data_IF_006443264035
#
_entry.id   IF_006443264035
#
_cell.length_a   1.000
_cell.length_b   1.000
_cell.length_c   1.000
_cell.angle_alpha   90.00
_cell.angle_beta   90.00
_cell.angle_gamma   90.00
#
_symmetry.space_group_name_H-M   'P 1'
#
loop_
_entity.id
_entity.type
_entity.pdbx_description
1 polymer ?
#
# COMPACT_ATOMS: atom_id res chain seq x y z
N UNK A 1 -77.52 65.04 8.64
CA UNK A 1 -76.99 64.36 7.86
C UNK A 1 -75.55 63.94 8.14
N UNK A 2 -75.94 63.01 8.36
CA UNK A 2 -74.67 61.83 8.93
C UNK A 2 -73.57 60.62 7.64
N UNK A 3 -72.71 61.22 7.39
CA UNK A 3 -71.89 60.51 6.14
C UNK A 3 -71.42 59.51 6.65
N UNK A 4 -71.35 57.37 6.13
CA UNK A 4 -70.53 56.49 6.17
C UNK A 4 -68.71 56.89 5.59
N UNK A 5 -68.43 56.67 7.01
CA UNK A 5 -66.61 55.89 6.17
C UNK A 5 -66.78 54.53 5.76
N UNK A 6 -66.21 54.82 4.61
CA UNK A 6 -65.98 53.45 3.77
C UNK A 6 -64.38 53.09 3.96
N UNK A 7 -64.38 52.06 4.63
CA UNK A 7 -63.03 51.07 5.58
C UNK A 7 -62.59 50.21 3.54
N UNK A 8 -61.34 50.83 2.93
CA UNK A 8 -61.11 50.05 2.34
C UNK A 8 -60.09 49.33 2.91
N UNK A 9 -60.14 48.17 3.34
CA UNK A 9 -58.97 47.17 3.41
C UNK A 9 -58.08 46.64 2.32
N UNK A 10 -56.79 46.84 2.99
CA UNK A 10 -55.88 46.71 2.05
C UNK A 10 -55.34 45.31 2.29
N UNK A 11 -55.58 43.71 1.43
CA UNK A 11 -55.10 42.81 1.91
C UNK A 11 -53.51 42.52 1.13
N UNK A 12 -52.69 42.79 1.99
CA UNK A 12 -51.38 42.53 1.61
C UNK A 12 -51.11 41.13 1.42
N UNK A 13 -50.72 40.43 0.42
CA UNK A 13 -50.77 38.84 -0.14
C UNK A 13 -48.81 39.08 0.09
N UNK A 14 -48.89 38.45 1.47
CA UNK A 14 -47.18 38.52 1.76
C UNK A 14 -46.48 36.99 0.71
N UNK A 15 -45.91 37.40 -0.33
CA UNK A 15 -45.56 36.14 -0.95
C UNK A 15 -44.24 35.67 -0.32
N UNK A 16 -44.28 34.73 0.46
CA UNK A 16 -42.95 34.03 1.03
C UNK A 16 -42.10 33.89 -0.55
N UNK A 17 -41.22 34.34 -0.67
CA UNK A 17 -40.16 33.72 -1.44
C UNK A 17 -39.33 32.74 -0.52
N UNK A 18 -39.68 31.62 -0.56
CA UNK A 18 -38.30 30.72 0.10
C UNK A 18 -37.72 30.38 -0.63
N UNK A 19 -36.89 31.65 -1.23
CA UNK A 19 -35.23 31.58 -1.25
C UNK A 19 -34.59 30.47 -0.59
N UNK A 20 -35.18 28.92 -1.26
CA UNK A 20 -33.47 27.68 -1.14
C UNK A 20 -32.01 28.42 -1.13
N UNK A 21 -31.81 28.97 0.21
CA UNK A 21 -30.33 29.22 0.65
C UNK A 21 -29.32 27.68 -0.26
N UNK A 22 -29.14 28.06 -1.45
CA UNK A 22 -27.80 27.07 -2.26
C UNK A 22 -27.23 26.67 -0.71
N UNK A 23 -27.02 25.64 -0.21
CA UNK A 23 -26.19 25.81 0.74
C UNK A 23 -25.02 25.30 -0.13
N UNK A 24 -23.94 26.45 0.49
CA UNK A 24 -22.38 26.47 -0.08
C UNK A 24 -22.30 24.98 0.28
N UNK A 25 -21.17 24.24 -1.19
CA UNK A 25 -20.60 22.81 -0.90
C UNK A 25 -19.70 22.55 0.31
N UNK A 26 -20.12 21.92 1.00
CA UNK A 26 -19.71 21.65 2.27
C UNK A 26 -17.96 21.34 1.99
N UNK A 27 -17.04 21.67 3.20
CA UNK A 27 -15.60 21.73 2.75
C UNK A 27 -15.29 20.04 2.65
N UNK A 28 -14.93 19.71 1.91
CA UNK A 28 -14.54 17.87 1.47
C UNK A 28 -13.36 17.38 2.97
N UNK A 29 -13.10 18.52 3.31
CA UNK A 29 -11.57 18.39 4.29
C UNK A 29 -13.08 17.90 5.86
N UNK A 30 -14.21 17.92 5.72
CA UNK A 30 -15.34 17.61 6.50
C UNK A 30 -16.33 16.68 6.56
N UNK A 31 -16.35 16.06 5.41
CA UNK A 31 -16.83 15.15 4.84
C UNK A 31 -16.64 13.76 5.17
N UNK A 32 -17.64 13.10 5.40
CA UNK A 32 -17.24 11.64 6.01
C UNK A 32 -17.47 10.87 4.28
N UNK A 33 -16.81 9.46 4.32
CA UNK A 33 -17.35 8.32 3.48
C UNK A 33 -16.26 8.38 1.99
N UNK A 34 -16.76 7.41 1.31
CA UNK A 34 -16.48 7.11 0.47
C UNK A 34 -15.87 8.74 -0.54
N UNK A 35 -17.03 9.17 -1.37
CA UNK A 35 -17.03 10.47 -2.19
C UNK A 35 -16.79 11.64 -1.69
N UNK A 36 -16.56 11.78 0.34
CA UNK A 36 -15.49 12.55 0.07
C UNK A 36 -13.80 12.41 0.25
N UNK A 37 -13.59 10.99 0.06
CA UNK A 37 -11.91 10.20 -0.01
C UNK A 37 -11.76 10.54 -1.15
N UNK A 38 -12.82 10.45 -2.04
CA UNK A 38 -12.38 10.73 -3.44
C UNK A 38 -12.21 11.71 -3.60
N UNK A 39 -13.21 13.15 -3.20
CA UNK A 39 -13.12 14.49 -3.22
C UNK A 39 -11.24 14.99 -2.69
N UNK A 40 -11.29 14.36 -1.47
CA UNK A 40 -10.02 14.82 -1.24
C UNK A 40 -8.77 14.55 -2.12
N UNK A 41 -8.83 13.24 -2.45
CA UNK A 41 -7.80 12.89 -3.03
C UNK A 41 -7.64 13.00 -4.28
N UNK A 42 -8.55 13.35 -5.19
CA UNK A 42 -8.97 14.58 -6.23
C UNK A 42 -7.93 16.07 -6.32
N UNK A 43 -8.48 16.41 -5.32
CA UNK A 43 -8.01 17.61 -4.89
C UNK A 43 -6.44 18.09 -4.49
N UNK A 44 -5.98 16.96 -3.82
CA UNK A 44 -4.78 16.65 -3.60
C UNK A 44 -3.82 16.28 -4.87
N UNK A 45 -4.14 15.37 -5.85
CA UNK A 45 -3.60 14.86 -7.33
C UNK A 45 -3.65 16.10 -7.88
N UNK A 46 -4.55 17.57 -8.05
CA UNK A 46 -4.32 18.40 -8.67
C UNK A 46 -3.06 19.43 -7.56
N UNK A 47 -2.57 18.90 -6.94
CA UNK A 47 -1.47 20.34 -5.87
C UNK A 47 -0.67 19.27 -6.07
N UNK A 48 -0.19 17.94 -6.16
CA UNK A 48 1.03 16.89 -6.04
C UNK A 48 0.17 16.20 -6.94
N UNK A 49 0.87 16.13 -8.61
CA UNK A 49 0.51 15.04 -9.09
C UNK A 49 0.96 13.68 -8.90
N UNK A 50 -0.18 12.39 -8.89
CA UNK A 50 0.72 11.45 -8.76
C UNK A 50 1.23 11.28 -10.55
N UNK A 51 2.14 9.47 -10.36
CA UNK A 51 2.79 9.39 -11.52
C UNK A 51 1.79 8.02 -11.99
N UNK A 52 2.21 7.42 -13.03
CA UNK A 52 2.20 5.62 -12.87
C UNK A 52 3.09 4.94 -12.16
N UNK A 53 4.39 5.53 -12.33
CA UNK A 53 5.43 5.18 -10.91
C UNK A 53 4.36 5.03 -9.54
N UNK A 54 4.25 6.02 -9.53
CA UNK A 54 3.05 5.94 -7.98
C UNK A 54 2.43 4.86 -8.06
N UNK A 55 1.43 4.55 -8.95
CA UNK A 55 0.80 3.70 -9.01
C UNK A 55 1.40 2.19 -8.92
N UNK A 56 2.30 2.04 -9.67
CA UNK A 56 2.78 0.77 -9.70
C UNK A 56 3.64 0.36 -8.17
N UNK A 57 4.02 1.39 -7.89
CA UNK A 57 4.62 1.32 -6.57
C UNK A 57 4.01 0.46 -5.67
N UNK A 58 2.62 1.68 -5.49
CA UNK A 58 1.06 0.75 -4.45
C UNK A 58 0.67 -0.40 -4.49
N UNK A 59 0.44 -0.76 -6.13
CA UNK A 59 0.28 -2.02 -6.58
C UNK A 59 1.28 -3.10 -6.26
N UNK A 60 2.16 -2.87 -6.79
CA UNK A 60 3.51 -3.72 -6.64
C UNK A 60 3.57 -4.14 -4.70
N UNK A 61 3.45 -3.02 -4.35
CA UNK A 61 4.37 -3.62 -2.75
C UNK A 61 3.16 -4.04 -1.77
N UNK A 62 1.99 -3.89 -2.77
CA UNK A 62 1.12 -4.81 -1.76
C UNK A 62 1.41 -6.50 -2.09
N UNK A 63 1.47 -6.98 -3.83
CA UNK A 63 2.27 -8.05 -4.27
C UNK A 63 3.04 -8.56 -3.10
N UNK A 64 4.27 -7.58 -2.82
CA UNK A 64 5.10 -7.91 -2.27
C UNK A 64 4.89 -8.12 -0.46
N UNK A 65 4.10 -7.07 -0.04
CA UNK A 65 3.76 -7.79 1.54
C UNK A 65 3.07 -8.60 1.59
N UNK A 66 2.27 -9.02 0.85
CA UNK A 66 1.08 -10.48 0.66
C UNK A 66 2.11 -11.59 0.88
N UNK A 67 3.20 -11.93 0.16
CA UNK A 67 4.65 -12.68 0.41
C UNK A 67 5.06 -12.74 1.86
N UNK A 68 5.31 -11.39 2.15
CA UNK A 68 6.03 -11.87 3.66
C UNK A 68 4.99 -12.23 4.61
N UNK A 69 3.41 -11.72 4.57
CA UNK A 69 2.63 -11.86 5.62
C UNK A 69 2.09 -13.65 5.39
N UNK A 70 2.48 -14.29 4.20
CA UNK A 70 2.09 -15.58 3.77
C UNK A 70 3.25 -16.48 4.34
N UNK A 71 4.42 -16.48 4.07
CA UNK A 71 5.38 -16.81 4.92
C UNK A 71 6.04 -16.67 6.41
N UNK A 72 5.13 -15.40 6.68
CA UNK A 72 5.50 -15.52 8.61
C UNK A 72 4.24 -16.12 8.98
N UNK A 73 3.42 -16.26 8.24
CA UNK A 73 2.38 -17.16 9.03
C UNK A 73 2.75 -18.94 9.27
N UNK A 74 3.61 -19.40 8.36
CA UNK A 74 4.24 -20.51 8.49
C UNK A 74 4.97 -20.47 9.81
N UNK A 75 5.92 -19.67 10.55
CA UNK A 75 6.39 -19.61 11.63
C UNK A 75 5.86 -20.65 13.14
N UNK A 76 4.24 -19.99 13.35
CA UNK A 76 4.23 -21.06 14.39
C UNK A 76 3.94 -22.83 13.79
N UNK A 77 3.67 -23.19 12.72
CA UNK A 77 3.58 -24.69 12.71
C UNK A 77 4.38 -25.42 11.68
N UNK A 78 5.85 -24.46 11.65
CA UNK A 78 7.08 -25.36 11.25
C UNK A 78 7.91 -25.07 12.87
N UNK A 79 7.52 -24.90 13.87
CA UNK A 79 9.01 -24.90 15.17
C UNK A 79 9.45 -24.16 15.30
N UNK A 80 9.38 -22.71 14.51
CA UNK A 80 10.03 -21.05 14.78
C UNK A 80 10.18 -21.02 16.16
N UNK A 81 11.58 -20.57 16.63
CA UNK A 81 11.90 -20.16 18.16
C UNK A 81 10.58 -18.86 18.38
N UNK A 82 10.59 -18.73 19.80
CA UNK A 82 9.68 -17.87 20.23
C UNK A 82 10.48 -16.39 19.41
N UNK A 83 11.15 -16.12 19.38
CA UNK A 83 11.86 -14.82 18.85
C UNK A 83 11.70 -14.46 17.77
N UNK A 84 11.38 -15.68 16.27
CA UNK A 84 11.45 -15.48 15.06
C UNK A 84 9.70 -15.50 15.14
N UNK A 85 9.19 -16.55 16.03
CA UNK A 85 7.46 -16.14 16.13
C UNK A 85 7.18 -14.32 16.39
N UNK A 86 7.91 -13.93 17.43
CA UNK A 86 6.92 -13.03 18.04
C UNK A 86 8.06 -11.74 16.15
N UNK A 87 9.19 -12.16 15.97
CA UNK A 87 9.08 -10.74 14.41
C UNK A 87 7.99 -11.44 13.83
N UNK A 88 7.83 -12.17 13.50
CA UNK A 88 6.92 -12.72 12.40
C UNK A 88 5.19 -11.89 12.45
N UNK A 89 4.85 -12.16 14.15
CA UNK A 89 3.78 -11.68 14.52
C UNK A 89 3.61 -10.05 14.06
N UNK A 90 4.84 -9.28 14.69
CA UNK A 90 4.88 -8.34 13.99
C UNK A 90 5.47 -7.83 12.49
N UNK A 91 5.61 -8.67 12.00
CA UNK A 91 5.80 -8.29 10.55
C UNK A 91 4.20 -8.34 9.72
N UNK A 92 3.42 -8.82 10.08
CA UNK A 92 1.98 -9.96 9.78
C UNK A 92 1.36 -8.31 10.10
N UNK A 93 1.07 -7.74 11.09
CA UNK A 93 0.31 -6.71 11.90
C UNK A 93 0.80 -5.53 10.98
N UNK A 94 2.28 -5.02 11.07
CA UNK A 94 2.71 -3.70 9.89
C UNK A 94 2.27 -4.06 8.73
N UNK A 95 3.03 -5.01 7.66
CA UNK A 95 2.52 -5.15 6.63
C UNK A 95 1.09 -5.13 6.24
N UNK A 96 0.58 -5.95 7.34
CA UNK A 96 -1.32 -5.96 6.94
C UNK A 96 -1.88 -4.25 6.82
N UNK A 97 -1.30 -3.96 7.77
CA UNK A 97 -1.98 -1.69 7.84
C UNK A 97 -1.55 -1.18 7.00
N UNK A 98 -0.18 -1.71 6.21
CA UNK A 98 0.28 -1.25 5.04
C UNK A 98 -0.41 -1.16 3.94
N UNK A 99 -0.78 -2.49 3.75
CA UNK A 99 -1.62 -2.85 2.90
C UNK A 99 -3.38 -2.23 2.80
N UNK A 100 -3.71 -2.19 3.50
CA UNK A 100 -4.74 -0.96 3.61
C UNK A 100 -4.80 -0.03 3.33
N UNK A 101 -3.77 1.21 3.87
CA UNK A 101 -3.12 1.96 3.10
C UNK A 101 -2.92 2.32 1.53
N UNK A 102 -2.55 1.67 1.03
CA UNK A 102 -1.80 1.42 -0.16
C UNK A 102 -3.34 0.89 -1.39
N UNK A 103 -4.06 -0.25 -0.63
CA UNK A 103 -5.39 -0.22 -1.37
C UNK A 103 -6.68 1.07 -1.06
N UNK A 104 -6.60 2.12 0.25
CA UNK A 104 -7.33 3.26 0.19
C UNK A 104 -6.43 3.97 -1.01
N UNK A 105 -5.86 4.79 -1.00
CA UNK A 105 -4.78 5.09 -2.09
C UNK A 105 -5.51 4.80 -3.02
N UNK A 106 -4.94 3.97 -4.09
CA UNK A 106 -5.72 3.17 -4.64
C UNK A 106 -6.88 3.68 -5.34
N UNK A 107 -7.88 3.00 -4.21
CA UNK A 107 -9.42 2.96 -4.39
C UNK A 107 -10.00 5.10 -4.51
N UNK A 108 -9.29 5.46 -3.75
CA UNK A 108 -9.33 6.84 -3.46
C UNK A 108 -9.55 7.90 -5.06
N UNK A 109 -8.50 7.09 -5.51
CA UNK A 109 -7.80 7.89 -6.99
C UNK A 109 -8.49 6.58 -8.10
N UNK A 110 -9.27 5.81 -7.84
CA UNK A 110 -9.94 4.93 -8.71
C UNK A 110 -9.01 3.94 -9.47
N UNK A 111 -8.33 3.72 -9.46
CA UNK A 111 -6.74 2.99 -9.36
C UNK A 111 -7.59 1.60 -9.08
N UNK A 112 -6.96 0.36 -10.34
CA UNK A 112 -7.12 -1.05 -9.83
C UNK A 112 -6.84 -1.37 -8.34
N UNK A 113 -7.01 -2.06 -7.86
CA UNK A 113 -6.91 -2.03 -6.42
C UNK A 113 -6.85 -3.74 -6.14
N UNK A 114 -5.24 -3.88 -5.94
CA UNK A 114 -4.81 -5.38 -5.60
C UNK A 114 -6.02 -6.17 -4.45
N UNK A 115 -6.57 -7.38 -4.31
CA UNK A 115 -7.05 -7.99 -3.49
C UNK A 115 -6.22 -9.06 -2.52
N UNK A 116 -5.95 -8.85 -1.33
CA UNK A 116 -5.35 -10.01 -0.45
C UNK A 116 -6.36 -11.21 0.09
N UNK A 117 -6.42 -12.28 -0.03
CA UNK A 117 -7.42 -13.24 0.42
C UNK A 117 -6.21 -13.31 1.82
N UNK A 118 -7.08 -14.66 2.63
CA UNK A 118 -6.85 -14.93 3.73
C UNK A 118 -5.08 -16.22 3.62
N UNK A 119 -5.38 -16.57 2.60
CA UNK A 119 -4.40 -17.54 2.18
C UNK A 119 -2.89 -16.90 2.00
N UNK A 120 -3.03 -15.10 1.37
CA UNK A 120 -1.69 -14.45 0.84
C UNK A 120 -1.93 -14.27 -0.59
N UNK A 121 -3.03 -15.28 -1.40
CA UNK A 121 -2.86 -14.99 -2.98
C UNK A 121 -3.36 -13.36 -3.10
N UNK A 122 -2.69 -12.43 -4.44
CA UNK A 122 -3.29 -11.67 -4.38
C UNK A 122 -3.97 -11.75 -5.96
N UNK A 123 -5.27 -11.11 -6.18
CA UNK A 123 -5.95 -11.25 -7.10
C UNK A 123 -6.16 -9.72 -7.75
N UNK A 124 -5.94 -9.35 -9.02
CA UNK A 124 -6.49 -8.02 -9.30
C UNK A 124 -8.12 -8.26 -10.13
N UNK A 125 -8.58 -7.24 -9.58
CA UNK A 125 -10.12 -6.83 -10.15
C UNK A 125 -9.89 -7.12 -11.67
N UNK A 126 -11.23 -7.52 -12.13
CA UNK A 126 -10.93 -8.30 -13.52
C UNK A 126 -11.28 -6.99 -14.66
N UNK A 127 -10.24 -7.15 -15.70
CA UNK A 127 -10.10 -6.22 -16.76
C UNK A 127 -9.16 -5.23 -16.24
N UNK A 128 -8.29 -5.14 -15.14
CA UNK A 128 -7.22 -4.16 -14.72
C UNK A 128 -6.36 -5.36 -15.66
N UNK A 129 -5.48 -5.28 -16.50
CA UNK A 129 -4.23 -5.65 -17.09
C UNK A 129 -3.00 -5.12 -15.97
N UNK A 130 -2.38 -5.84 -15.27
CA UNK A 130 -1.01 -5.41 -15.40
C UNK A 130 -0.50 -5.09 -16.04
N UNK A 131 -0.61 -3.08 -16.45
CA UNK A 131 0.39 -2.33 -17.06
C UNK A 131 1.86 -3.20 -17.05
N UNK A 132 2.50 -3.78 -18.24
CA UNK A 132 3.33 -4.17 -18.08
C UNK A 132 4.68 -3.62 -17.68
N UNK A 133 5.29 -3.62 -16.61
CA UNK A 133 6.35 -2.80 -15.73
C UNK A 133 7.60 -2.54 -16.67
N UNK A 134 7.97 -1.61 -17.28
CA UNK A 134 9.16 -1.53 -17.94
C UNK A 134 9.95 -1.09 -16.56
N UNK A 135 10.42 -1.81 -16.21
CA UNK A 135 11.82 -1.75 -15.34
C UNK A 135 12.64 -1.22 -15.84
N UNK A 136 12.53 -1.14 -16.75
CA UNK A 136 13.91 -2.10 -18.07
C UNK A 136 14.91 -0.58 -18.58
N UNK A 137 14.84 0.31 -17.30
CA UNK A 137 15.75 1.70 -17.65
C UNK A 137 16.57 2.12 -16.91
N UNK A 138 17.75 1.53 -16.53
CA UNK A 138 19.28 1.34 -16.09
C UNK A 138 19.12 0.31 -15.23
N UNK A 139 19.91 -0.66 -15.93
CA UNK A 139 20.97 -1.41 -15.39
C UNK A 139 21.08 -1.88 -16.29
N UNK A 140 22.42 -1.89 -17.29
CA UNK A 140 23.43 -2.56 -17.83
C UNK A 140 24.27 -3.79 -16.88
N UNK A 141 23.84 -4.64 -16.69
CA UNK A 141 23.82 -6.05 -16.12
C UNK A 141 23.34 -7.72 -16.71
N UNK A 142 24.26 -8.07 -17.91
CA UNK A 142 23.86 -9.20 -18.96
C UNK A 142 23.35 -10.60 -17.38
N UNK A 143 22.16 -10.70 -17.54
CA UNK A 143 21.24 -11.37 -16.60
C UNK A 143 20.66 -12.63 -17.94
N UNK A 144 21.39 -13.73 -18.05
CA UNK A 144 20.74 -14.75 -19.13
C UNK A 144 18.99 -15.52 -19.14
N UNK A 145 18.70 -14.75 -20.14
CA UNK A 145 17.32 -15.18 -20.87
C UNK A 145 16.82 -15.93 -20.17
N UNK A 146 15.78 -15.81 -18.67
CA UNK A 146 14.49 -16.62 -18.25
C UNK A 146 13.37 -16.28 -19.14
N UNK A 147 12.14 -17.48 -19.13
CA UNK A 147 11.30 -18.22 -19.68
C UNK A 147 10.36 -17.37 -19.44
N UNK A 148 9.71 -16.30 -20.11
CA UNK A 148 8.40 -15.51 -20.09
C UNK A 148 7.16 -15.96 -19.27
N UNK A 149 6.85 -14.46 -18.41
CA UNK A 149 5.46 -15.13 -17.94
C UNK A 149 5.47 -14.16 -16.40
N UNK A 150 6.64 -13.99 -15.33
CA UNK A 150 6.37 -13.42 -14.18
C UNK A 150 8.05 -12.57 -13.87
N UNK A 151 7.32 -10.78 -13.63
CA UNK A 151 8.38 -10.21 -13.47
C UNK A 151 8.45 -10.30 -12.25
N UNK A 152 9.21 -10.77 -11.36
CA UNK A 152 9.87 -11.18 -10.22
C UNK A 152 9.99 -9.48 -9.62
N UNK A 153 9.33 -9.05 -8.64
CA UNK A 153 9.72 -7.69 -8.24
C UNK A 153 10.96 -7.71 -6.79
N UNK A 154 11.80 -6.90 -7.23
CA UNK A 154 13.00 -7.16 -6.29
C UNK A 154 13.04 -7.56 -5.13
N UNK A 155 13.82 -8.57 -4.24
CA UNK A 155 13.64 -9.34 -3.51
C UNK A 155 12.34 -10.53 -3.12
N UNK A 156 11.46 -10.30 -4.18
CA UNK A 156 10.64 -11.34 -3.87
C UNK A 156 11.09 -13.33 -4.08
N UNK A 157 10.42 -14.04 -3.27
CA UNK A 157 11.13 -15.36 -3.33
C UNK A 157 11.02 -15.89 -4.10
N UNK A 158 11.76 -16.88 -4.56
CA UNK A 158 11.13 -17.53 -6.22
C UNK A 158 10.39 -18.59 -5.43
N UNK A 159 10.00 -19.38 -6.13
CA UNK A 159 9.12 -20.73 -5.75
C UNK A 159 9.89 -21.91 -6.00
N UNK A 160 11.02 -22.04 -5.99
CA UNK A 160 12.25 -22.62 -5.24
C UNK A 160 12.09 -22.17 -3.78
N UNK A 161 11.97 -21.22 -3.09
CA UNK A 161 12.85 -20.58 -2.14
C UNK A 161 11.88 -20.72 -1.36
N UNK A 162 10.52 -20.57 -1.92
CA UNK A 162 9.02 -21.01 -1.30
C UNK A 162 9.19 -22.27 -0.76
N UNK A 163 9.45 -23.44 -1.39
CA UNK A 163 9.38 -24.43 -1.54
C UNK A 163 10.01 -24.94 0.01
N UNK A 164 11.44 -24.71 -0.33
CA UNK A 164 12.53 -24.66 0.48
C UNK A 164 12.25 -24.85 2.11
N UNK A 165 11.64 -23.08 2.07
CA UNK A 165 11.29 -22.67 3.59
C UNK A 165 10.24 -23.17 3.99
N UNK A 166 9.39 -23.65 3.07
CA UNK A 166 7.92 -24.28 3.55
C UNK A 166 8.41 -25.97 4.32
N UNK A 167 9.33 -26.29 3.54
CA UNK A 167 9.99 -27.94 3.91
C UNK A 167 10.93 -27.56 5.05
N UNK A 168 11.30 -26.46 5.70
CA UNK A 168 12.25 -26.61 6.74
C UNK A 168 11.36 -26.43 8.00
N UNK A 169 11.80 -26.52 9.04
CA UNK A 169 11.54 -26.88 10.38
C UNK A 169 12.56 -26.54 11.60
N UNK A 170 12.24 -26.05 12.93
CA UNK A 170 12.86 -25.76 13.86
C UNK A 170 13.74 -24.95 13.59
N UNK A 171 15.31 -24.66 13.69
CA UNK A 171 16.34 -24.05 13.59
C UNK A 171 16.85 -23.54 12.36
N UNK A 172 16.39 -24.48 11.44
CA UNK A 172 16.84 -24.50 9.71
C UNK A 172 15.53 -23.38 9.39
N UNK A 173 14.06 -23.91 9.73
CA UNK A 173 13.55 -22.67 9.17
C UNK A 173 13.67 -21.32 9.72
N UNK A 174 14.05 -21.14 11.09
CA UNK A 174 14.70 -19.94 11.70
C UNK A 174 15.62 -19.13 10.37
N UNK A 175 16.94 -19.99 10.33
CA UNK A 175 18.22 -19.92 9.88
C UNK A 175 17.29 -19.16 7.87
N UNK A 176 16.42 -20.11 7.43
CA UNK A 176 15.96 -19.77 6.23
C UNK A 176 14.88 -18.57 6.07
N UNK A 177 14.04 -18.47 6.82
CA UNK A 177 13.46 -17.28 7.37
C UNK A 177 14.10 -16.14 7.18
N UNK A 178 15.03 -15.50 8.45
CA UNK A 178 15.33 -14.92 8.31
C UNK A 178 16.16 -14.34 7.26
N UNK A 179 17.36 -15.53 6.50
CA UNK A 179 18.06 -14.86 5.19
C UNK A 179 17.27 -14.58 4.00
N UNK A 180 15.72 -15.24 3.77
CA UNK A 180 14.88 -14.80 2.84
C UNK A 180 13.97 -13.93 3.51
N UNK A 181 13.75 -13.16 4.40
CA UNK A 181 13.00 -12.04 4.89
C UNK A 181 14.30 -10.65 4.75
N UNK A 182 15.19 -10.92 4.77
CA UNK A 182 16.18 -10.36 4.43
C UNK A 182 16.32 -9.89 3.22
N UNK A 183 16.30 -11.10 2.31
CA UNK A 183 16.33 -10.49 0.72
C UNK A 183 15.07 -9.71 0.54
N UNK A 184 13.97 -9.88 1.03
CA UNK A 184 12.82 -9.11 0.64
C UNK A 184 12.76 -8.24 1.08
N UNK A 185 12.90 -7.52 2.33
CA UNK A 185 13.40 -6.31 2.77
C UNK A 185 14.09 -5.63 1.83
N UNK A 186 15.04 -5.98 1.66
CA UNK A 186 16.80 -5.13 0.44
C UNK A 186 15.50 -5.05 -0.73
N UNK A 187 14.73 -6.03 -1.45
CA UNK A 187 13.85 -5.70 -2.13
C UNK A 187 12.96 -4.64 -2.22
N UNK A 188 12.08 -4.69 -0.73
CA UNK A 188 11.39 -3.29 -0.42
C UNK A 188 11.91 -1.75 -0.54
N UNK A 189 13.17 -1.99 -0.02
CA UNK A 189 13.72 -0.55 0.17
C UNK A 189 14.74 -0.48 -1.55
N UNK A 190 14.82 -1.29 -2.16
CA UNK A 190 15.29 -1.15 -3.44
C UNK A 190 13.86 -0.33 -4.42
N UNK A 191 12.42 -0.94 -4.16
CA UNK A 191 11.46 -0.29 -4.90
C UNK A 191 10.92 0.80 -4.34
N UNK A 192 11.32 1.17 -3.23
CA UNK A 192 11.12 2.93 -2.90
C UNK A 192 12.17 3.74 -3.74
N UNK A 193 13.16 3.04 -3.58
CA UNK A 193 14.56 3.73 -4.69
C UNK A 193 14.25 3.77 -6.03
N UNK A 194 13.67 3.18 -6.90
CA UNK A 194 13.52 3.44 -8.15
C UNK A 194 12.33 3.88 -7.95
N UNK A 195 10.87 3.85 -6.82
CA UNK A 195 10.47 5.07 -7.26
C UNK A 195 10.74 6.37 -7.21
N UNK A 196 11.69 7.08 -5.81
CA UNK A 196 12.27 8.22 -5.66
C UNK A 196 13.17 8.29 -6.84
N UNK A 197 13.69 7.70 -8.03
CA UNK A 197 14.43 8.35 -9.20
C UNK A 197 13.22 8.15 -10.40
N UNK A 198 12.36 7.93 -10.15
CA UNK A 198 10.96 8.40 -11.45
C UNK A 198 10.67 9.67 -11.47
N UNK A 199 10.73 10.09 -12.78
CA UNK A 199 10.42 11.30 -12.64
C UNK A 199 9.43 12.13 -12.75
N UNK A 200 8.75 13.18 -11.57
CA UNK A 200 7.88 13.18 -11.07
C UNK A 200 6.87 12.71 -9.67
N UNK A 201 7.44 11.30 -9.69
CA UNK A 201 6.92 10.09 -8.70
C UNK A 201 7.18 10.78 -7.17
N UNK A 202 6.83 10.18 -6.22
CA UNK A 202 6.79 10.31 -4.98
C UNK A 202 5.90 12.09 -4.37
N UNK A 203 5.75 12.46 -5.29
CA UNK A 203 5.14 14.31 -4.90
C UNK A 203 4.11 14.03 -4.21
N UNK A 204 3.25 12.58 -4.46
CA UNK A 204 1.72 12.69 -3.26
C UNK A 204 2.14 12.57 -1.81
N UNK A 205 1.72 13.25 -0.59
CA UNK A 205 2.11 13.27 0.44
C UNK A 205 1.80 11.88 1.01
N UNK A 206 0.94 11.04 0.51
CA UNK A 206 0.60 9.77 0.91
C UNK A 206 2.12 9.02 1.01
N UNK A 207 2.07 8.80 -0.67
CA UNK A 207 3.21 8.26 -1.24
C UNK A 207 4.60 8.36 -0.38
N UNK A 208 4.84 9.75 -0.33
CA UNK A 208 6.04 10.35 -0.22
C UNK A 208 6.61 10.05 1.80
N UNK A 209 5.22 9.73 2.21
CA UNK A 209 5.35 9.45 3.81
C UNK A 209 5.47 7.80 3.55
N UNK A 210 4.49 7.50 3.14
CA UNK A 210 4.26 5.85 2.93
C UNK A 210 5.96 5.13 2.53
N UNK A 211 6.46 6.11 1.63
CA UNK A 211 7.35 5.32 1.03
C UNK A 211 9.10 5.20 2.24
N UNK A 212 8.80 6.69 2.39
CA UNK A 212 9.85 6.70 3.47
C UNK A 212 9.57 6.09 4.76
N UNK A 213 8.43 5.70 5.36
CA UNK A 213 8.29 4.93 6.35
C UNK A 213 8.53 3.53 6.14
N UNK A 214 8.12 2.90 4.84
CA UNK A 214 8.89 1.59 4.40
C UNK A 214 10.23 1.57 4.47
N UNK A 215 11.42 2.90 3.87
CA UNK A 215 12.71 2.85 4.11
C UNK A 215 13.22 2.64 5.27
N UNK A 216 12.73 3.19 5.92
CA UNK A 216 13.60 3.13 7.56
C UNK A 216 12.81 2.31 8.47
N UNK A 217 11.99 1.37 8.23
CA UNK A 217 11.39 0.27 9.23
C UNK A 217 11.84 -0.63 8.46
N UNK A 218 11.58 -1.23 7.06
CA UNK A 218 12.41 -1.95 6.55
C UNK A 218 13.88 -2.31 6.85
N UNK A 219 14.90 -1.23 6.33
CA UNK A 219 16.07 -0.93 7.30
C UNK A 219 16.45 -1.23 8.61
N UNK A 220 15.69 -0.77 9.36
CA UNK A 220 15.50 -1.25 10.26
C UNK A 220 14.96 -2.86 10.84
N UNK A 221 14.30 -3.07 10.44
CA UNK A 221 14.24 -4.83 10.60
C UNK A 221 15.12 -5.53 10.00
N UNK A 222 16.18 -4.98 9.00
CA UNK A 222 17.29 -6.08 7.97
C UNK A 222 17.70 -6.04 9.56
N UNK A 223 18.28 -5.02 10.10
CA UNK A 223 19.27 -4.63 10.66
C UNK A 223 19.02 -5.54 12.07
N UNK A 224 17.65 -5.74 12.63
CA UNK A 224 16.97 -6.85 13.81
C UNK A 224 17.73 -8.21 13.45
N UNK A 225 17.16 -8.76 12.12
CA UNK A 225 17.34 -9.87 11.44
C UNK A 225 18.23 -10.35 11.29
N UNK A 226 19.90 -9.50 11.19
CA UNK A 226 20.51 -9.93 11.15
C UNK A 226 21.50 -10.08 12.37
N UNK A 227 20.98 -9.39 13.12
CA UNK A 227 21.41 -9.00 15.06
C UNK A 227 20.74 -10.91 15.39
N UNK A 228 19.60 -11.50 15.11
CA UNK A 228 19.17 -12.31 16.02
C UNK A 228 19.98 -13.38 14.76
N UNK A 229 20.28 -13.29 13.95
CA UNK A 229 20.99 -14.65 12.92
C UNK A 229 22.17 -14.82 13.61
N UNK A 230 23.03 -13.54 14.31
CA UNK A 230 24.22 -13.95 15.14
C UNK A 230 24.11 -14.01 16.11
N UNK A 231 22.76 -13.91 17.00
CA UNK A 231 22.60 -14.89 18.64
C UNK A 231 22.58 -16.03 18.14
N UNK A 232 21.63 -16.42 16.86
CA UNK A 232 21.73 -17.95 16.58
C UNK A 232 22.48 -18.67 16.27
N UNK A 233 23.70 -17.96 15.82
CA UNK A 233 25.11 -18.58 15.55
C UNK A 233 24.74 -19.12 14.06
N UNK A 234 23.82 -18.40 13.05
CA UNK A 234 23.69 -18.42 11.67
C UNK A 234 25.00 -16.98 11.14
N UNK A 235 25.31 -17.53 9.90
CA UNK A 235 26.47 -16.64 9.47
C UNK A 235 24.64 -15.45 8.34
N UNK A 236 24.92 -13.64 8.63
CA UNK A 236 24.14 -12.98 8.08
C UNK A 236 23.95 -12.86 6.47
N UNK A 237 23.33 -12.97 5.46
CA UNK A 237 23.55 -12.88 4.12
C UNK A 237 24.15 -11.56 3.53
N UNK A 238 25.48 -11.38 3.09
CA UNK A 238 26.29 -10.63 2.47
C UNK A 238 25.55 -9.71 1.89
N UNK A 239 26.02 -7.65 2.21
CA UNK A 239 25.26 -6.85 1.84
C UNK A 239 25.05 -7.10 0.35
#
# INVERSE_FOLDING_TARGET
MRLPFLLAGLVLTGACATGGARRAPADPRFQMGDAAAEARARADSLRYPYTKADIDFMSGMIHHHAQAITISRWAPTHGASPAVQRLTARIINAQTDEIRIMQTWLKDRRQPVPVVDSAGNVTMPAGAAMAGHDMHAHAGHDMGAMPTGQMTMPGMLTTAQMTELNSARGSEFDRLFLTFMIQHHRGAVAMVKVLFAADGAGQDETIFKFANDVEVDQGTEIKRMMSMMLEMGFLPPMP
#
